data_IF_001588226046
#
_entry.id   IF_001588226046
#
_cell.length_a   1.000
_cell.length_b   1.000
_cell.length_c   1.000
_cell.angle_alpha   90.00
_cell.angle_beta   90.00
_cell.angle_gamma   90.00
#
_symmetry.space_group_name_H-M   'P 1'
#
loop_
_entity.id
_entity.type
_entity.pdbx_description
1 polymer ?
#
# COMPACT_ATOMS: atom_id res chain seq x y z
N UNK A 1 -3.29 9.02 -10.08
CA UNK A 1 -3.98 8.07 -9.64
C UNK A 1 -2.97 6.97 -9.92
N UNK A 2 -2.49 6.38 -8.33
CA UNK A 2 -1.60 5.17 -8.54
C UNK A 2 -2.34 3.92 -8.52
N UNK A 3 -2.10 2.46 -8.96
CA UNK A 3 -2.76 1.34 -8.53
C UNK A 3 -1.70 0.45 -8.35
N UNK A 4 -1.69 -0.51 -7.67
CA UNK A 4 -0.48 -0.92 -6.87
C UNK A 4 -0.96 -2.54 -6.21
N UNK A 5 -0.96 -3.90 -7.04
CA UNK A 5 -1.30 -4.82 -7.34
C UNK A 5 -0.14 -5.40 -6.93
N UNK A 6 -0.43 -6.02 -5.36
CA UNK A 6 0.55 -7.07 -4.68
C UNK A 6 2.04 -6.58 -4.66
N UNK A 7 1.97 -5.20 -4.65
CA UNK A 7 3.86 -4.58 -4.58
C UNK A 7 4.61 -5.15 -3.95
N UNK A 8 3.81 -5.86 -2.58
CA UNK A 8 5.05 -6.28 -1.85
C UNK A 8 5.37 -8.06 -1.58
N UNK A 9 4.55 -8.78 -2.31
CA UNK A 9 4.66 -9.71 -2.52
C UNK A 9 5.74 -11.17 -1.68
N UNK A 10 7.46 -10.16 -2.58
CA UNK A 10 8.20 -11.12 -2.56
C UNK A 10 9.42 -10.51 -1.71
N UNK A 11 8.92 -9.34 -1.00
CA UNK A 11 9.97 -8.97 -0.33
C UNK A 11 9.83 -8.93 1.13
N UNK A 12 11.15 -8.87 2.06
CA UNK A 12 10.80 -9.46 3.44
C UNK A 12 10.16 -8.77 4.41
N UNK A 13 9.68 -8.60 5.40
CA UNK A 13 8.79 -8.14 5.60
C UNK A 13 9.11 -6.38 5.85
N UNK A 14 10.39 -6.38 6.67
CA UNK A 14 10.71 -5.29 6.70
C UNK A 14 11.25 -4.08 5.83
N UNK A 15 11.38 -4.80 4.18
CA UNK A 15 12.01 -3.98 2.96
C UNK A 15 10.07 -3.70 2.32
N UNK A 16 9.15 -4.61 2.90
CA UNK A 16 7.78 -4.42 2.35
C UNK A 16 7.46 -3.25 3.18
N UNK A 17 7.85 -3.11 4.42
CA UNK A 17 7.14 -1.98 5.46
C UNK A 17 7.70 -0.32 4.84
N UNK A 18 9.01 -0.51 4.59
CA UNK A 18 9.26 0.51 3.69
C UNK A 18 8.91 1.08 1.88
N UNK A 19 8.95 -0.17 1.58
CA UNK A 19 8.09 -0.22 -0.05
C UNK A 19 7.49 0.94 0.26
N UNK A 20 6.13 0.64 0.77
CA UNK A 20 4.98 0.55 1.30
C UNK A 20 4.65 2.47 1.77
N UNK A 21 6.02 2.43 2.65
CA UNK A 21 5.41 3.75 3.14
C UNK A 21 5.92 5.24 1.86
N UNK A 22 7.35 4.57 1.22
CA UNK A 22 7.49 5.29 0.10
C UNK A 22 6.62 5.22 -1.05
N UNK A 23 5.69 4.50 -1.16
CA UNK A 23 4.25 4.46 -2.18
C UNK A 23 3.71 5.61 -1.48
N UNK A 24 2.95 5.12 -0.15
CA UNK A 24 2.00 5.75 0.41
C UNK A 24 2.62 7.88 0.33
N UNK A 25 3.97 7.69 0.90
CA UNK A 25 4.74 9.10 0.81
C UNK A 25 4.43 10.20 -0.64
N UNK A 26 4.68 9.15 -1.38
CA UNK A 26 4.74 9.84 -3.23
C UNK A 26 3.44 10.05 -3.54
N UNK A 27 2.39 8.98 -3.16
CA UNK A 27 1.22 9.82 -3.37
C UNK A 27 0.41 10.95 -3.17
N UNK A 28 1.00 11.03 -2.02
CA UNK A 28 0.46 11.99 -0.77
C UNK A 28 1.41 13.33 -1.38
N UNK A 29 2.43 13.64 -1.82
CA UNK A 29 3.27 14.49 -2.52
C UNK A 29 3.03 14.88 -3.32
N UNK A 30 2.35 13.70 -4.71
CA UNK A 30 1.77 14.21 -6.09
C UNK A 30 0.43 14.11 -5.83
N UNK A 31 -0.15 14.48 -4.52
CA UNK A 31 -2.24 14.43 -4.71
C UNK A 31 -2.39 13.95 -5.26
N UNK A 32 -2.13 12.51 -5.45
CA UNK A 32 -2.67 11.11 -6.04
C UNK A 32 -3.58 10.29 -5.41
N UNK A 33 -4.46 9.76 -5.60
CA UNK A 33 -5.16 8.77 -5.15
C UNK A 33 -4.18 7.31 -5.61
N UNK A 34 -4.14 6.28 -4.19
CA UNK A 34 -3.14 5.49 -3.92
C UNK A 34 -4.45 4.08 -4.01
N UNK A 35 -4.56 3.38 -5.20
CA UNK A 35 -5.26 2.09 -4.76
C UNK A 35 -4.14 0.68 -4.82
N UNK A 36 -4.35 0.43 -3.41
CA UNK A 36 -3.32 -0.57 -2.99
C UNK A 36 -3.81 -2.23 -2.43
N UNK A 37 -4.00 -2.74 -2.91
CA UNK A 37 -4.45 -4.65 -3.11
C UNK A 37 -3.59 -5.38 -2.55
N UNK A 38 -4.04 -6.04 -1.04
CA UNK A 38 -2.57 -7.08 -0.54
C UNK A 38 -4.01 -7.39 0.50
N UNK A 39 -3.20 -9.22 0.46
CA UNK A 39 -3.94 -10.23 1.40
C UNK A 39 -3.24 -9.98 3.15
N UNK A 40 -2.26 -8.48 3.10
CA UNK A 40 -1.95 -8.08 4.70
C UNK A 40 -2.71 -6.80 5.12
N UNK A 41 -3.51 -7.50 5.63
CA UNK A 41 -4.42 -6.49 6.61
C UNK A 41 -3.64 -5.30 7.42
N UNK A 42 -2.65 -5.77 8.29
CA UNK A 42 -1.82 -4.80 9.03
C UNK A 42 -0.97 -4.25 8.61
N UNK A 43 -0.63 -4.09 7.24
CA UNK A 43 0.20 -3.28 6.11
C UNK A 43 -1.04 -2.14 5.59
N UNK A 44 -1.89 -2.69 5.09
CA UNK A 44 -3.59 -1.68 4.48
C UNK A 44 -3.90 -1.09 5.91
N UNK A 45 -3.53 -1.18 7.42
CA UNK A 45 -4.20 -0.55 7.80
C UNK A 45 -3.29 0.84 8.62
N UNK A 46 -2.01 0.44 8.54
CA UNK A 46 -1.29 1.51 7.95
C UNK A 46 -1.23 2.43 7.36
N UNK A 47 -1.69 2.29 6.29
CA UNK A 47 -1.45 3.23 5.28
C UNK A 47 -2.42 3.80 4.14
N UNK A 48 -3.71 3.34 4.27
CA UNK A 48 -5.19 2.88 3.58
C UNK A 48 -6.14 4.16 4.63
N UNK A 49 -6.38 5.51 4.50
CA UNK A 49 -7.32 5.87 5.11
C UNK A 49 -8.91 5.03 4.67
N UNK A 50 -9.54 4.11 3.92
CA UNK A 50 -10.00 3.07 3.69
C UNK A 50 -9.86 1.88 2.97
N UNK A 51 -10.89 0.98 3.61
CA UNK A 51 -9.98 -0.66 3.20
C UNK A 51 -11.83 -1.20 2.41
N UNK A 52 -11.30 -1.26 2.00
CA UNK A 52 -12.67 -2.57 1.37
C UNK A 52 -12.34 -3.79 1.13
N UNK A 53 -12.93 -4.71 1.79
CA UNK A 53 -12.82 -6.68 1.43
C UNK A 53 -13.56 -7.05 0.44
N UNK A 54 -12.74 -7.91 -0.48
CA UNK A 54 -13.74 -8.57 -1.33
C UNK A 54 -14.05 -10.34 -0.81
N UNK A 55 -14.77 -10.54 -1.47
CA UNK A 55 -15.33 -11.99 -0.91
C UNK A 55 -15.10 -13.07 -2.07
#
# INVERSE_FOLDING_TARGET
MLFADAPTSRLDPVTQAEAVRLLADLARAEGLALLFVSHDRALLAAICDRILTLR
#
